data_IF_988518815699
#
_entry.id   IF_988518815699
#
_cell.length_a   1.000
_cell.length_b   1.000
_cell.length_c   1.000
_cell.angle_alpha   90.00
_cell.angle_beta   90.00
_cell.angle_gamma   90.00
#
_symmetry.space_group_name_H-M   'P 1'
#
loop_
_entity.id
_entity.type
_entity.pdbx_description
1 polymer ?
#
# COMPACT_ATOMS: atom_id res chain seq x y z
N UNK A 1 6.79 6.60 -2.04
CA UNK A 1 8.24 6.35 -2.55
C UNK A 1 8.05 4.77 -2.16
N UNK A 2 8.90 4.41 -3.13
CA UNK A 2 9.24 2.87 -2.65
C UNK A 2 10.89 1.97 -2.20
N UNK A 3 11.09 1.91 -1.54
CA UNK A 3 12.58 1.21 -1.23
C UNK A 3 12.52 -0.20 -1.26
N UNK A 4 12.84 -0.63 -2.61
CA UNK A 4 12.96 -2.19 -2.87
C UNK A 4 13.26 -3.24 -1.65
N UNK A 5 14.34 -2.95 -1.73
CA UNK A 5 15.40 -3.86 -0.83
C UNK A 5 15.73 -3.41 0.51
N UNK A 6 15.03 -2.03 0.95
CA UNK A 6 15.43 -1.71 2.54
C UNK A 6 16.29 -0.48 2.26
N UNK A 7 17.26 -0.50 1.60
CA UNK A 7 18.49 0.61 1.00
C UNK A 7 17.10 1.88 1.19
N UNK A 8 17.68 3.27 2.05
CA UNK A 8 17.25 4.24 1.94
C UNK A 8 18.44 5.21 1.17
N UNK A 9 19.44 4.96 0.75
CA UNK A 9 20.24 5.91 -0.01
C UNK A 9 20.19 5.77 -1.03
N UNK A 10 19.75 4.76 -2.23
CA UNK A 10 19.46 4.64 -3.66
C UNK A 10 18.13 5.34 -3.74
N UNK A 11 17.83 6.17 -4.93
CA UNK A 11 16.82 6.70 -5.01
C UNK A 11 15.56 5.32 -5.22
N UNK A 12 14.50 5.95 -4.54
CA UNK A 12 13.15 4.78 -4.68
C UNK A 12 12.47 4.68 -5.65
N UNK A 13 11.63 3.90 -6.39
CA UNK A 13 10.75 3.70 -7.12
C UNK A 13 9.33 4.82 -6.82
N UNK A 14 9.08 4.92 -7.97
CA UNK A 14 7.42 5.98 -7.31
C UNK A 14 6.24 5.26 -8.23
N UNK A 15 5.18 5.47 -7.58
CA UNK A 15 3.98 4.88 -7.97
C UNK A 15 3.91 3.49 -8.22
N UNK A 16 4.60 2.96 -7.99
CA UNK A 16 4.42 1.01 -7.75
C UNK A 16 3.54 0.46 -7.32
N UNK A 17 2.78 -0.45 -8.04
CA UNK A 17 1.37 -0.92 -7.58
C UNK A 17 1.57 -1.97 -6.88
N UNK A 18 2.43 -2.75 -6.75
CA UNK A 18 3.24 -3.80 -6.12
C UNK A 18 4.45 -4.54 -6.79
N UNK A 19 4.78 -5.13 -5.34
CA UNK A 19 5.87 -5.35 -5.52
C UNK A 19 6.72 -6.27 -4.54
N UNK A 20 7.18 -7.46 -5.16
CA UNK A 20 7.44 -9.05 -4.55
C UNK A 20 8.66 -8.41 -3.23
N UNK A 21 8.56 -9.02 -2.00
CA UNK A 21 10.36 -9.20 -0.83
C UNK A 21 10.20 -10.27 -1.34
N UNK A 22 11.33 -10.29 -1.49
CA UNK A 22 12.28 -11.57 -1.79
C UNK A 22 12.88 -11.86 -0.29
N UNK A 23 13.03 -13.62 0.42
CA UNK A 23 12.90 -13.97 1.52
C UNK A 23 14.49 -13.62 1.92
N UNK A 24 14.47 -13.26 3.34
CA UNK A 24 15.78 -12.53 4.35
C UNK A 24 15.77 -10.89 3.85
N UNK A 25 14.77 -10.77 3.01
CA UNK A 25 14.85 -9.06 2.46
C UNK A 25 13.92 -8.28 3.39
N UNK A 26 13.71 -7.13 3.26
CA UNK A 26 13.34 -5.94 3.69
C UNK A 26 12.74 -5.19 2.63
N UNK A 27 11.73 -4.88 2.21
CA UNK A 27 11.26 -3.42 1.61
C UNK A 27 10.67 -2.09 2.48
N UNK A 28 10.73 -0.80 2.44
CA UNK A 28 10.23 0.47 2.65
C UNK A 28 9.27 1.05 2.42
N UNK A 29 7.87 1.75 2.29
CA UNK A 29 7.11 2.11 1.59
C UNK A 29 7.04 3.70 2.11
N UNK A 30 6.48 4.78 1.11
CA UNK A 30 5.91 5.63 2.03
C UNK A 30 4.67 5.64 0.75
N UNK A 31 3.43 5.88 1.79
CA UNK A 31 2.01 6.37 1.16
C UNK A 31 1.25 7.65 1.73
N UNK A 32 0.65 8.07 1.22
CA UNK A 32 -0.23 8.92 1.03
C UNK A 32 -1.83 9.00 1.10
N UNK A 33 -2.29 8.69 1.69
CA UNK A 33 -4.19 8.75 2.29
C UNK A 33 -4.47 10.17 1.61
N UNK A 34 -5.17 10.14 0.26
CA UNK A 34 -5.98 11.83 0.40
C UNK A 34 -7.35 11.48 0.17
N UNK A 35 -7.75 10.15 0.23
CA UNK A 35 -9.31 9.74 0.32
C UNK A 35 -9.07 9.24 1.80
N UNK A 36 -10.38 9.52 2.80
CA UNK A 36 -10.67 8.84 4.13
C UNK A 36 -11.60 7.29 3.64
N UNK A 37 -11.41 6.23 4.30
CA UNK A 37 -11.74 5.20 4.28
C UNK A 37 -10.07 4.14 4.63
N UNK A 38 -11.22 2.99 4.65
CA UNK A 38 -10.40 1.27 4.71
C UNK A 38 -9.44 1.55 3.81
N UNK A 39 -8.43 1.38 3.38
CA UNK A 39 -7.42 1.09 2.61
C UNK A 39 -6.30 -0.42 2.80
N UNK A 40 -6.44 -1.17 2.26
CA UNK A 40 -6.17 -2.87 2.15
C UNK A 40 -4.48 -2.99 1.95
N UNK A 41 -3.63 -3.12 2.58
CA UNK A 41 -2.39 -3.76 2.27
C UNK A 41 -2.85 -5.13 2.27
N UNK A 42 -2.07 -5.64 1.26
CA UNK A 42 -2.31 -7.52 0.75
C UNK A 42 -1.23 -7.69 0.22
N UNK A 43 -0.90 -9.12 0.41
CA UNK A 43 0.04 -10.12 -0.21
C UNK A 43 -0.94 -10.44 -1.45
N UNK A 44 -0.60 -9.92 -2.87
CA UNK A 44 -1.18 -10.08 -4.40
C UNK A 44 -1.45 -11.57 -4.40
N UNK A 45 -0.68 -12.44 -4.20
CA UNK A 45 -1.35 -13.79 -4.46
C UNK A 45 -2.46 -13.91 -3.23
N UNK A 46 -3.94 -13.42 -3.84
CA UNK A 46 -5.03 -13.46 -3.01
C UNK A 46 -5.32 -14.01 -2.22
N UNK A 47 -5.28 -15.63 -2.30
CA UNK A 47 -5.30 -16.79 -1.48
C UNK A 47 -4.63 -17.05 -0.35
N UNK A 48 -3.62 -16.00 -0.11
CA UNK A 48 -2.73 -15.80 1.13
C UNK A 48 -3.52 -14.67 1.83
N UNK A 49 -4.00 -13.51 1.19
CA UNK A 49 -4.80 -12.36 2.35
C UNK A 49 -6.05 -13.41 2.45
N UNK A 50 -7.09 -14.02 2.00
CA UNK A 50 -8.12 -14.43 2.03
C UNK A 50 -8.02 -15.25 2.82
N UNK A 51 -6.96 -16.60 3.21
CA UNK A 51 -7.16 -17.23 3.62
C UNK A 51 -6.10 -18.02 4.35
N UNK A 52 -4.73 -17.07 4.57
CA UNK A 52 -3.52 -16.99 5.34
C UNK A 52 -3.43 -15.58 5.93
N UNK A 53 -4.48 -14.99 6.47
CA UNK A 53 -4.35 -13.72 7.29
C UNK A 53 -2.85 -13.04 6.58
N UNK A 54 -2.33 -12.45 5.36
CA UNK A 54 -2.10 -11.43 5.03
C UNK A 54 -2.40 -10.49 4.41
N UNK A 55 -3.40 -9.75 5.11
CA UNK A 55 -4.09 -8.56 5.16
C UNK A 55 -3.66 -7.75 6.27
N UNK A 56 -3.48 -6.53 5.75
CA UNK A 56 -3.56 -5.42 6.94
C UNK A 56 -4.46 -4.18 6.65
N UNK A 57 -5.27 -3.54 7.23
CA UNK A 57 -5.90 -2.55 7.00
C UNK A 57 -5.52 -0.76 8.18
N UNK A 58 -5.48 -0.25 6.99
CA UNK A 58 -5.51 1.34 7.61
C UNK A 58 -6.77 2.13 7.48
N UNK A 59 -7.08 1.89 8.38
CA UNK A 59 -7.95 2.93 8.50
C UNK A 59 -7.97 4.38 8.66
N UNK A 60 -7.89 5.41 7.07
CA UNK A 60 -7.68 6.66 7.33
C UNK A 60 -8.94 7.36 7.51
N UNK A 61 -9.15 8.47 8.77
CA UNK A 61 -9.76 9.45 8.85
C UNK A 61 -9.41 10.56 8.37
N UNK A 62 -10.56 11.43 7.94
CA UNK A 62 -10.79 12.36 7.60
C UNK A 62 -11.85 13.49 6.84
N UNK A 63 -12.07 14.53 5.92
CA UNK A 63 -13.17 14.93 5.49
C UNK A 63 -13.17 14.17 3.87
N UNK A 64 -14.38 13.52 3.21
CA UNK A 64 -14.62 13.43 1.83
C UNK A 64 -13.96 13.73 0.95
N UNK A 65 -13.11 13.77 0.62
CA UNK A 65 -12.06 14.68 -0.79
C UNK A 65 -12.99 14.35 -2.20
N UNK A 66 -13.85 14.64 -2.47
CA UNK A 66 -14.63 14.40 -3.58
C UNK A 66 -14.12 14.38 -5.09
N UNK A 67 -13.10 15.23 -5.08
CA UNK A 67 -12.26 16.27 -6.50
C UNK A 67 -11.61 15.18 -6.78
N UNK A 68 -11.23 14.21 -5.78
CA UNK A 68 -10.33 13.07 -5.93
C UNK A 68 -11.08 11.87 -6.22
N UNK A 69 -11.91 11.63 -5.59
CA UNK A 69 -12.63 10.03 -5.72
C UNK A 69 -14.31 10.70 -4.91
N UNK A 70 -15.66 10.06 -6.30
CA UNK A 70 -16.21 10.64 -5.49
C UNK A 70 -17.18 9.77 -6.17
N UNK A 71 -17.96 8.56 -4.76
CA UNK A 71 -18.56 6.96 -5.17
C UNK A 71 -19.72 7.51 -5.76
N UNK A 72 -20.62 8.80 -5.98
CA UNK A 72 -21.89 8.67 -6.91
C UNK A 72 -21.53 9.82 -7.85
N UNK A 73 -20.51 9.47 -8.93
CA UNK A 73 -20.23 10.69 -9.93
C UNK A 73 -21.38 11.48 -10.80
#
# INVERSE_FOLDING_TARGET
>A
RFYRDGDLLTAPDRNVETAPVAPGTTAAAEMEFPVPGPVKIVDHALTRAARRGALGIIDVSGEPTRDIYNADP
#
